data_IF_680057332309
#
_entry.id   IF_680057332309
#
_cell.length_a   1.000
_cell.length_b   1.000
_cell.length_c   1.000
_cell.angle_alpha   90.00
_cell.angle_beta   90.00
_cell.angle_gamma   90.00
#
_symmetry.space_group_name_H-M   'P 1'
#
loop_
_entity.id
_entity.type
_entity.pdbx_description
1 polymer ?
#
# COMPACT_ATOMS: atom_id res chain seq x y z
N UNK A 1 2.59 2.46 -25.08
CA UNK A 1 3.72 3.30 -24.39
C UNK A 1 3.33 4.67 -23.58
N UNK A 2 3.03 4.87 -22.72
CA UNK A 2 2.23 6.49 -21.90
C UNK A 2 4.26 6.74 -21.42
N UNK A 3 4.50 7.58 -22.71
CA UNK A 3 5.79 8.21 -22.67
C UNK A 3 5.29 9.67 -21.54
N UNK A 4 6.61 9.72 -20.55
CA UNK A 4 5.60 10.97 -19.82
C UNK A 4 5.80 12.48 -20.23
N UNK A 5 5.26 13.14 -19.66
CA UNK A 5 5.01 14.88 -20.58
C UNK A 5 6.42 14.76 -20.77
N UNK A 6 7.29 15.67 -20.08
CA UNK A 6 8.47 16.18 -20.08
C UNK A 6 9.22 15.45 -20.91
N UNK A 7 9.38 14.06 -21.68
CA UNK A 7 10.09 13.72 -22.24
C UNK A 7 9.55 13.66 -23.84
N UNK A 8 8.35 13.76 -23.92
CA UNK A 8 7.58 14.46 -25.71
C UNK A 8 8.23 16.23 -25.29
N UNK A 9 7.58 16.48 -24.72
CA UNK A 9 8.19 17.90 -24.69
C UNK A 9 9.55 18.55 -25.40
N UNK A 10 10.55 17.41 -24.30
CA UNK A 10 12.00 17.84 -24.92
C UNK A 10 12.29 16.77 -25.92
N UNK A 11 11.56 16.22 -26.97
CA UNK A 11 11.57 15.76 -27.92
C UNK A 11 11.43 16.81 -28.87
N UNK A 12 10.63 17.91 -28.96
CA UNK A 12 9.70 18.03 -30.18
C UNK A 12 10.67 19.31 -31.02
N UNK A 13 11.30 20.09 -30.61
CA UNK A 13 12.54 20.92 -30.74
C UNK A 13 14.02 20.98 -30.11
N UNK A 14 15.18 21.68 -30.31
CA UNK A 14 16.09 21.85 -29.56
C UNK A 14 15.80 23.16 -28.64
N UNK A 15 15.15 24.07 -29.16
CA UNK A 15 14.36 25.31 -27.55
C UNK A 15 13.75 24.56 -26.60
N UNK A 16 12.64 23.68 -27.32
CA UNK A 16 11.57 23.27 -26.13
C UNK A 16 12.50 21.75 -25.57
N UNK A 17 13.03 21.40 -25.67
CA UNK A 17 14.17 20.54 -24.45
C UNK A 17 14.82 21.50 -23.57
N UNK A 18 15.52 22.66 -24.51
CA UNK A 18 16.10 23.15 -22.92
C UNK A 18 15.46 24.08 -22.15
N UNK A 19 14.57 24.40 -22.56
CA UNK A 19 12.96 25.14 -21.46
C UNK A 19 12.84 23.99 -20.54
N UNK A 20 12.08 22.42 -20.91
CA UNK A 20 11.88 21.32 -20.73
C UNK A 20 13.20 21.13 -19.32
N UNK A 21 14.14 20.88 -19.82
CA UNK A 21 15.75 20.56 -18.86
C UNK A 21 15.74 21.78 -17.58
N UNK A 22 15.50 23.06 -18.33
CA UNK A 22 15.37 24.02 -16.85
C UNK A 22 14.36 24.19 -16.50
N UNK A 23 13.35 23.70 -16.00
CA UNK A 23 12.29 23.96 -15.47
C UNK A 23 11.80 22.04 -14.60
N UNK A 24 12.62 21.92 -13.21
CA UNK A 24 12.80 20.60 -12.55
C UNK A 24 11.44 20.30 -12.03
N UNK A 25 10.40 21.29 -12.21
CA UNK A 25 8.99 20.68 -11.47
C UNK A 25 8.44 19.83 -12.58
N UNK A 26 8.86 19.65 -13.80
CA UNK A 26 8.59 19.05 -14.82
C UNK A 26 9.32 16.96 -14.31
N UNK A 27 10.01 16.66 -14.02
CA UNK A 27 11.08 16.20 -13.13
C UNK A 27 10.51 15.42 -11.90
N UNK A 28 9.36 15.52 -11.60
CA UNK A 28 9.58 15.09 -10.11
C UNK A 28 8.57 13.93 -9.94
N UNK A 29 7.83 13.25 -11.02
CA UNK A 29 7.26 12.24 -11.13
C UNK A 29 7.21 11.67 -11.93
N UNK A 30 8.65 10.76 -12.08
CA UNK A 30 9.22 9.59 -12.85
C UNK A 30 7.75 8.16 -12.86
N UNK A 31 7.24 8.25 -14.11
CA UNK A 31 6.45 7.02 -14.31
C UNK A 31 7.56 5.60 -14.89
N UNK A 32 7.89 4.76 -14.10
CA UNK A 32 9.07 3.58 -15.11
C UNK A 32 8.31 2.74 -15.16
N UNK A 33 7.93 1.98 -16.79
CA UNK A 33 7.78 0.42 -17.06
C UNK A 33 8.52 -0.26 -17.53
N UNK A 34 9.04 -1.09 -16.76
CA UNK A 34 9.54 -2.02 -16.53
C UNK A 34 9.19 -3.12 -17.62
N UNK A 35 9.36 -3.17 -19.05
CA UNK A 35 8.96 -4.37 -19.94
C UNK A 35 10.24 -5.15 -20.29
N UNK A 36 11.45 -5.27 -20.01
CA UNK A 36 11.74 -5.97 -20.69
C UNK A 36 13.46 -6.14 -19.48
N UNK A 37 14.10 -6.95 -19.09
CA UNK A 37 15.19 -7.25 -18.29
C UNK A 37 16.82 -6.61 -19.11
N UNK A 38 16.15 -6.71 -20.31
CA UNK A 38 17.28 -5.85 -21.09
C UNK A 38 17.08 -4.42 -21.18
N UNK A 39 16.16 -3.60 -20.70
CA UNK A 39 16.33 -2.24 -20.67
C UNK A 39 16.63 -1.62 -19.74
N UNK A 40 16.70 -2.43 -18.67
CA UNK A 40 16.81 -1.84 -17.10
C UNK A 40 17.65 -1.18 -16.97
N UNK A 41 18.91 -1.36 -17.67
CA UNK A 41 20.59 -0.49 -17.77
C UNK A 41 20.35 0.85 -18.02
N UNK A 42 19.31 0.83 -19.41
CA UNK A 42 18.93 2.39 -19.83
C UNK A 42 18.00 3.07 -18.98
N UNK A 43 16.92 2.01 -18.19
CA UNK A 43 15.96 2.41 -17.71
C UNK A 43 16.45 3.10 -16.53
N UNK A 44 17.24 2.51 -15.75
CA UNK A 44 18.33 3.18 -14.54
C UNK A 44 19.00 4.38 -14.82
N UNK A 45 19.70 3.77 -16.45
CA UNK A 45 20.36 5.54 -16.69
C UNK A 45 19.22 6.87 -17.04
N UNK A 46 18.21 6.82 -17.35
CA UNK A 46 17.42 7.57 -18.04
C UNK A 46 16.53 8.17 -16.43
N UNK A 47 16.51 6.94 -15.13
CA UNK A 47 15.79 7.23 -13.84
C UNK A 47 17.30 8.40 -13.19
N UNK A 48 18.23 8.04 -13.21
CA UNK A 48 19.73 8.77 -13.29
C UNK A 48 19.41 10.82 -13.34
N UNK A 49 19.09 10.20 -15.18
CA UNK A 49 19.19 11.66 -15.25
C UNK A 49 17.88 12.79 -15.18
N UNK A 50 16.56 11.70 -14.87
CA UNK A 50 15.49 12.08 -14.42
C UNK A 50 15.72 12.79 -13.15
N UNK A 51 15.90 12.13 -12.04
CA UNK A 51 16.54 12.71 -10.73
C UNK A 51 17.71 13.46 -10.86
N UNK A 52 18.73 13.60 -11.38
CA UNK A 52 19.49 14.55 -11.20
C UNK A 52 18.92 15.96 -12.07
N UNK A 53 17.62 16.15 -12.86
CA UNK A 53 16.90 17.19 -13.32
C UNK A 53 15.61 17.84 -11.92
N UNK A 54 15.59 16.56 -11.88
CA UNK A 54 14.00 17.22 -10.47
C UNK A 54 15.01 18.10 -9.48
N UNK A 55 16.55 18.29 -9.31
CA UNK A 55 17.17 19.01 -8.67
C UNK A 55 17.21 18.36 -6.97
N UNK A 56 16.23 19.39 -5.76
CA UNK A 56 16.02 19.13 -3.88
C UNK A 56 14.38 18.90 -4.52
N UNK A 57 13.44 18.72 -5.19
CA UNK A 57 12.34 19.06 -5.27
C UNK A 57 11.74 17.16 -4.73
N UNK A 58 10.80 17.31 -4.31
CA UNK A 58 9.86 16.39 -3.75
C UNK A 58 9.50 15.39 -4.71
N UNK A 59 10.06 14.00 -4.46
CA UNK A 59 9.76 13.03 -5.53
C UNK A 59 9.03 12.20 -5.42
N UNK A 60 7.58 11.98 -6.72
CA UNK A 60 6.87 11.01 -6.75
C UNK A 60 7.41 10.16 -7.53
N UNK A 61 7.80 8.72 -7.02
CA UNK A 61 7.92 7.61 -8.29
C UNK A 61 7.43 6.81 -8.45
N UNK A 62 6.81 6.14 -9.48
CA UNK A 62 5.75 4.77 -9.65
C UNK A 62 6.95 4.02 -10.76
N UNK A 63 7.50 3.07 -9.96
CA UNK A 63 7.84 1.50 -11.13
C UNK A 63 6.64 0.76 -11.03
N UNK A 64 6.82 0.41 -12.21
CA UNK A 64 5.57 -0.95 -12.81
C UNK A 64 6.38 -1.61 -13.61
N UNK A 65 5.41 -3.29 -13.43
CA UNK A 65 5.94 -4.62 -14.72
C UNK A 65 4.88 -4.20 -15.25
N UNK A 66 4.81 -5.36 -16.20
CA UNK A 66 4.16 -5.34 -17.39
C UNK A 66 4.08 -6.72 -17.13
N UNK A 67 2.57 -7.53 -16.91
CA UNK A 67 2.33 -8.85 -16.79
C UNK A 67 2.74 -10.06 -17.66
N UNK A 68 3.41 -9.40 -18.73
CA UNK A 68 4.25 -10.32 -19.78
C UNK A 68 5.68 -11.28 -19.10
N UNK A 69 5.71 -10.95 -17.77
CA UNK A 69 7.10 -11.20 -17.45
C UNK A 69 6.98 -11.81 -15.80
N UNK A 70 6.37 -13.38 -16.02
CA UNK A 70 6.11 -14.55 -14.87
C UNK A 70 7.59 -14.74 -14.39
N UNK A 71 8.58 -14.94 -14.92
CA UNK A 71 9.76 -15.23 -14.42
C UNK A 71 11.23 -14.65 -14.19
N UNK A 72 11.75 -13.85 -14.44
CA UNK A 72 12.52 -12.91 -14.69
C UNK A 72 12.50 -11.26 -14.17
N UNK A 73 12.26 -10.94 -12.94
CA UNK A 73 11.73 -9.20 -12.54
C UNK A 73 12.70 -8.67 -12.89
N UNK A 74 12.83 -8.03 -13.40
CA UNK A 74 13.99 -6.51 -13.25
C UNK A 74 14.20 -6.19 -11.56
N UNK A 75 13.49 -6.09 -11.32
CA UNK A 75 13.32 -5.27 -9.34
C UNK A 75 14.12 -6.45 -8.51
N UNK A 76 14.23 -7.33 -9.28
CA UNK A 76 15.47 -8.79 -8.31
C UNK A 76 16.89 -7.93 -8.43
N UNK A 77 17.15 -6.86 -9.71
CA UNK A 77 18.22 -6.03 -9.96
C UNK A 77 18.82 -5.03 -8.63
N UNK A 78 19.14 -5.36 -7.69
CA UNK A 78 19.42 -4.78 -6.21
C UNK A 78 19.77 -3.05 -6.70
N UNK A 79 21.04 -3.24 -7.93
CA UNK A 79 21.42 -1.64 -8.68
C UNK A 79 20.25 -0.24 -9.22
N UNK A 80 18.69 -1.28 -9.36
CA UNK A 80 17.89 -0.62 -9.64
C UNK A 80 17.23 0.11 -8.68
N UNK A 81 17.02 -0.75 -7.62
CA UNK A 81 16.23 -0.19 -6.31
C UNK A 81 17.69 0.50 -5.50
N UNK A 82 18.83 0.13 -5.28
CA UNK A 82 20.09 1.26 -5.14
C UNK A 82 19.66 2.75 -5.54
N UNK A 83 19.07 3.07 -6.89
CA UNK A 83 19.01 4.10 -7.52
C UNK A 83 17.95 4.81 -7.18
N UNK A 84 16.85 4.40 -6.77
CA UNK A 84 15.92 4.83 -5.83
C UNK A 84 16.52 5.05 -4.63
N UNK A 85 16.70 4.23 -3.88
CA UNK A 85 17.26 4.67 -2.52
C UNK A 85 18.22 6.11 -2.40
N UNK A 86 19.37 5.82 -3.51
CA UNK A 86 20.30 6.91 -3.27
C UNK A 86 19.34 8.35 -3.49
N UNK A 87 18.43 8.66 -4.14
CA UNK A 87 17.63 9.11 -4.26
C UNK A 87 16.29 9.51 -2.87
N UNK A 88 16.84 9.20 -2.08
CA UNK A 88 15.82 9.13 -0.34
C UNK A 88 15.33 10.28 -0.26
N UNK A 89 16.50 11.10 0.19
CA UNK A 89 16.36 12.51 0.61
C UNK A 89 15.14 13.08 0.35
N UNK A 90 14.73 12.99 -1.10
CA UNK A 90 13.73 13.67 -2.01
C UNK A 90 12.45 13.29 -2.28
N UNK A 91 12.63 11.55 -1.76
CA UNK A 91 11.23 10.36 -1.90
C UNK A 91 10.09 11.35 -0.82
N UNK A 92 8.97 12.00 -1.78
CA UNK A 92 7.89 11.45 -0.81
C UNK A 92 7.03 10.82 -1.05
N UNK A 93 6.77 9.99 -2.14
CA UNK A 93 5.96 9.11 -2.65
C UNK A 93 6.69 8.00 -3.38
N UNK A 94 6.79 6.83 -3.12
CA UNK A 94 6.86 5.67 -3.89
C UNK A 94 5.97 4.53 -4.21
N UNK A 95 5.89 4.17 -5.16
CA UNK A 95 4.54 3.62 -5.58
C UNK A 95 5.54 2.40 -6.43
N UNK A 96 5.51 1.10 -6.23
CA UNK A 96 6.60 -0.36 -6.69
C UNK A 96 5.34 -1.30 -6.75
N UNK A 97 5.11 -1.96 -7.88
CA UNK A 97 4.66 -3.06 -8.29
C UNK A 97 5.94 -4.18 -8.08
N UNK A 98 5.69 -5.12 -7.32
CA UNK A 98 6.69 -5.99 -6.72
C UNK A 98 6.13 -7.18 -7.37
N UNK A 99 7.20 -8.42 -7.57
CA UNK A 99 7.36 -9.30 -7.72
C UNK A 99 7.89 -10.45 -6.39
N UNK A 100 7.70 -11.36 -6.95
CA UNK A 100 7.74 -12.47 -5.52
C UNK A 100 9.37 -12.74 -5.16
N UNK A 101 10.58 -12.25 -6.08
CA UNK A 101 12.06 -12.02 -5.66
C UNK A 101 12.41 -11.14 -4.66
N UNK A 102 11.61 -9.72 -4.50
CA UNK A 102 12.29 -8.74 -3.35
C UNK A 102 12.75 -9.59 -2.25
N UNK A 103 14.16 -8.86 -2.31
CA UNK A 103 15.42 -9.16 -1.04
C UNK A 103 14.46 -8.27 0.15
N UNK A 104 15.12 -8.97 1.36
CA UNK A 104 14.45 -8.31 2.50
C UNK A 104 15.63 -6.93 2.45
N UNK A 105 16.49 -6.42 1.70
CA UNK A 105 17.51 -5.72 1.27
C UNK A 105 16.13 -4.24 1.14
N UNK A 106 15.45 -4.20 0.24
CA UNK A 106 14.57 -3.72 -0.06
C UNK A 106 14.03 -2.61 1.18
N UNK A 107 13.67 -3.78 1.80
CA UNK A 107 12.43 -2.95 2.84
C UNK A 107 13.51 -2.83 3.76
N UNK A 108 14.76 -3.20 4.37
CA UNK A 108 16.06 -2.25 4.93
C UNK A 108 16.28 -1.20 4.35
N UNK A 109 16.59 -0.86 3.36
CA UNK A 109 16.62 0.41 2.33
C UNK A 109 15.60 1.20 2.70
N UNK A 110 14.27 0.76 3.06
CA UNK A 110 13.33 1.86 3.22
C UNK A 110 13.54 2.78 4.78
N UNK A 111 14.78 2.26 5.45
CA UNK A 111 15.18 2.70 6.56
C UNK A 111 16.09 4.48 6.26
N UNK A 112 16.04 4.55 5.10
CA UNK A 112 16.86 5.74 4.13
C UNK A 112 16.17 6.69 3.83
N UNK A 113 14.71 6.46 4.29
CA UNK A 113 13.61 7.52 3.45
C UNK A 113 12.69 8.22 4.92
N UNK A 114 13.31 8.90 5.31
CA UNK A 114 12.73 9.89 6.96
C UNK A 114 11.36 10.72 6.26
N UNK A 115 11.80 11.15 4.95
CA UNK A 115 10.78 11.83 4.26
C UNK A 115 9.78 11.20 3.64
N UNK A 116 9.71 9.97 3.73
CA UNK A 116 8.35 9.45 3.00
C UNK A 116 7.11 9.38 3.30
N UNK A 117 5.97 10.33 2.63
CA UNK A 117 5.08 10.52 2.93
C UNK A 117 4.03 9.69 2.65
N UNK A 118 4.31 8.74 1.03
CA UNK A 118 3.33 7.58 0.72
C UNK A 118 4.31 6.69 0.08
N UNK A 119 3.48 5.32 0.77
CA UNK A 119 4.35 4.09 -0.04
C UNK A 119 3.06 3.41 -0.07
N UNK A 120 3.20 2.88 -1.75
CA UNK A 120 2.31 2.14 -2.23
C UNK A 120 3.14 0.76 -2.92
N UNK A 121 2.64 -0.72 -2.33
CA UNK A 121 3.30 -1.79 -3.16
C UNK A 121 2.13 -2.90 -3.47
N UNK A 122 2.84 -3.29 -4.90
CA UNK A 122 1.59 -3.77 -5.43
C UNK A 122 2.15 -4.99 -6.00
N UNK A 123 1.47 -6.29 -5.69
CA UNK A 123 1.49 -7.55 -6.70
C UNK A 123 0.74 -7.05 -7.92
N UNK A 124 1.37 -8.19 -8.87
CA UNK A 124 0.43 -8.69 -9.96
C UNK A 124 -0.83 -9.58 -10.03
N UNK A 125 -1.91 -9.01 -10.16
CA UNK A 125 -3.12 -9.62 -10.56
C UNK A 125 -2.58 -11.09 -10.97
N UNK A 126 -2.77 -12.31 -10.50
CA UNK A 126 -2.13 -13.40 -10.86
C UNK A 126 -3.68 -14.50 -10.95
N UNK A 127 -3.84 -15.85 -11.62
CA UNK A 127 -4.28 -16.47 -11.27
C UNK A 127 -4.77 -16.84 -10.04
N UNK A 128 -5.97 -17.42 -9.75
CA UNK A 128 -6.41 -18.13 -8.40
C UNK A 128 -5.43 -19.32 -7.98
N UNK A 129 -4.75 -19.90 -8.80
CA UNK A 129 -4.02 -20.95 -8.59
C UNK A 129 -2.44 -20.68 -8.10
N UNK A 130 -2.32 -19.60 -8.18
CA UNK A 130 -0.81 -18.77 -8.14
C UNK A 130 -0.88 -18.21 -7.31
N UNK A 131 -1.97 -17.42 -6.22
CA UNK A 131 -1.84 -16.60 -5.04
C UNK A 131 -0.67 -16.76 -3.54
N UNK A 132 -0.79 -18.29 -3.89
CA UNK A 132 0.07 -18.69 -2.67
C UNK A 132 1.26 -18.33 -3.04
N UNK A 133 1.85 -17.96 -4.06
CA UNK A 133 3.22 -17.79 -4.40
C UNK A 133 3.48 -16.59 -3.76
N UNK A 134 2.96 -15.89 -3.81
CA UNK A 134 3.50 -14.29 -3.70
C UNK A 134 3.34 -13.74 -2.02
N UNK A 135 3.12 -15.08 -1.09
CA UNK A 135 3.24 -14.17 0.37
C UNK A 135 4.76 -14.66 0.44
N UNK A 136 4.51 -12.83 0.55
CA UNK A 136 6.20 -12.03 0.70
C UNK A 136 6.08 -11.54 2.60
N UNK A 137 6.59 -12.39 3.09
CA UNK A 137 6.66 -11.79 4.43
C UNK A 137 7.82 -10.83 4.75
N UNK A 138 7.37 -9.49 4.43
CA UNK A 138 8.19 -8.36 5.52
C UNK A 138 7.66 -7.56 6.37
N UNK A 139 8.80 -6.62 7.30
CA UNK A 139 8.55 -5.80 8.05
C UNK A 139 8.90 -4.71 7.67
N UNK A 140 8.28 -3.44 7.59
CA UNK A 140 8.05 -2.16 7.48
C UNK A 140 9.22 -1.78 8.38
N UNK A 141 10.40 -0.48 8.23
CA UNK A 141 10.78 -0.07 9.32
C UNK A 141 10.25 1.43 9.67
N UNK A 142 10.91 2.04 10.87
CA UNK A 142 9.93 3.10 11.14
C UNK A 142 10.46 4.02 10.30
N UNK A 143 9.19 4.59 9.77
CA UNK A 143 8.99 5.48 8.52
C UNK A 143 8.25 6.88 9.42
N UNK A 144 8.74 7.53 9.94
CA UNK A 144 7.84 8.72 10.67
C UNK A 144 7.37 9.82 10.07
N UNK A 145 7.22 10.07 8.95
CA UNK A 145 6.92 10.64 7.98
C UNK A 145 5.63 10.43 7.52
N UNK A 146 5.52 9.02 7.42
CA UNK A 146 4.58 8.07 6.25
C UNK A 146 2.86 8.30 6.53
N UNK A 147 2.21 8.74 5.64
CA UNK A 147 0.91 9.29 5.60
C UNK A 147 0.02 8.32 5.29
N UNK A 148 0.18 8.09 4.32
CA UNK A 148 -0.76 7.06 3.69
C UNK A 148 0.36 5.68 2.88
N UNK A 149 -0.09 4.81 3.35
CA UNK A 149 0.53 3.28 2.93
C UNK A 149 -1.10 2.50 2.54
N UNK A 150 -0.68 1.77 0.90
CA UNK A 150 -1.02 1.21 0.43
C UNK A 150 -0.01 -0.54 -0.02
N UNK A 151 -0.66 -1.43 0.23
CA UNK A 151 -0.17 -2.79 -0.49
C UNK A 151 -2.03 -3.83 -0.59
N UNK A 152 -1.56 -4.35 -1.64
CA UNK A 152 -1.80 -5.55 -2.45
C UNK A 152 -1.37 -7.10 -1.85
N UNK A 153 0.36 -7.19 -1.75
CA UNK A 153 0.83 -8.04 -0.88
C UNK A 153 -0.01 -8.76 0.34
N UNK A 154 0.48 -10.06 0.57
CA UNK A 154 -0.13 -10.16 1.89
C UNK A 154 1.25 -9.90 2.73
N UNK A 155 1.00 -8.87 3.29
CA UNK A 155 1.51 -8.42 4.62
C UNK A 155 1.48 -9.35 5.96
N UNK A 156 2.54 -10.62 6.30
CA UNK A 156 2.29 -11.00 7.89
C UNK A 156 2.98 -9.79 8.33
N UNK A 157 2.34 -8.61 8.92
CA UNK A 157 2.80 -7.50 9.62
C UNK A 157 3.16 -7.85 10.91
N UNK A 158 3.86 -8.77 11.20
CA UNK A 158 4.54 -9.41 12.61
C UNK A 158 4.74 -8.66 13.32
N UNK A 159 5.51 -7.72 13.14
CA UNK A 159 6.03 -6.73 13.90
C UNK A 159 5.70 -5.35 13.58
N UNK A 160 3.96 -4.29 13.49
CA UNK A 160 4.40 -3.31 12.99
C UNK A 160 4.75 -2.52 13.96
N UNK A 161 5.74 -1.67 13.88
CA UNK A 161 5.85 -0.72 14.21
C UNK A 161 5.42 0.49 14.54
N UNK A 162 5.20 2.01 15.76
CA UNK A 162 4.67 2.92 15.65
C UNK A 162 4.30 3.71 14.40
N UNK A 163 3.11 3.36 13.52
CA UNK A 163 2.89 4.29 12.51
C UNK A 163 2.38 5.71 12.90
N UNK A 164 2.89 5.99 13.76
CA UNK A 164 2.93 7.53 14.56
C UNK A 164 1.81 8.84 13.74
N UNK A 165 1.74 8.90 12.39
CA UNK A 165 1.51 9.71 11.35
C UNK A 165 0.90 9.51 10.66
N UNK A 166 0.56 8.01 10.27
CA UNK A 166 -0.15 7.11 9.36
C UNK A 166 -1.80 7.93 9.42
N UNK A 167 -2.14 8.40 7.92
CA UNK A 167 -3.77 8.72 8.11
C UNK A 167 -4.80 8.15 7.49
N UNK A 168 -3.75 7.25 6.35
CA UNK A 168 -4.64 6.94 5.15
C UNK A 168 -4.33 4.93 4.90
N UNK A 169 -4.88 3.95 5.22
CA UNK A 169 -4.19 2.87 5.08
C UNK A 169 -5.36 1.99 4.13
N UNK A 170 -5.09 1.01 3.06
CA UNK A 170 -5.55 0.42 1.96
C UNK A 170 -4.19 -0.81 2.19
N UNK A 171 -5.35 -1.97 3.18
CA UNK A 171 -4.42 -3.30 2.94
C UNK A 171 -5.38 -4.44 1.95
N UNK A 172 -4.41 -5.25 1.25
CA UNK A 172 -5.47 -5.88 0.64
C UNK A 172 -4.87 -7.52 1.66
N UNK A 173 -5.66 -8.46 1.58
CA UNK A 173 -4.94 -10.14 2.22
C UNK A 173 -4.99 -10.02 3.36
N UNK A 174 -5.27 -9.89 4.26
CA UNK A 174 -4.97 -9.53 5.59
C UNK A 174 -5.78 -10.00 6.41
N UNK A 175 -5.34 -11.35 7.58
CA UNK A 175 -5.68 -11.97 8.69
C UNK A 175 -6.66 -10.78 9.43
N UNK A 176 -8.12 -11.33 10.04
CA UNK A 176 -8.50 -9.94 11.23
C UNK A 176 -7.42 -9.94 12.09
N UNK A 177 -6.79 -10.87 12.64
CA UNK A 177 -5.56 -10.58 13.63
C UNK A 177 -4.58 -9.68 12.64
N UNK A 178 -4.43 -9.39 11.91
CA UNK A 178 -3.08 -8.22 11.34
C UNK A 178 -4.27 -7.11 11.19
N UNK A 179 -5.45 -7.21 11.06
CA UNK A 179 -6.17 -6.05 10.71
C UNK A 179 -6.27 -5.34 12.21
N UNK A 180 -6.30 -6.05 13.05
CA UNK A 180 -6.51 -5.21 14.74
C UNK A 180 -4.97 -5.21 15.36
N UNK A 181 -3.95 -5.92 14.86
CA UNK A 181 -2.67 -4.92 14.98
C UNK A 181 -2.24 -4.27 14.62
N UNK A 182 -2.78 -4.12 12.81
CA UNK A 182 -2.61 -2.85 12.37
C UNK A 182 -3.36 -1.50 13.12
N UNK A 183 -4.63 -1.99 13.32
CA UNK A 183 -5.34 -0.81 14.10
C UNK A 183 -4.76 -0.22 15.46
N UNK A 184 -4.05 -1.19 16.19
CA UNK A 184 -3.53 -1.13 17.24
C UNK A 184 -2.21 -0.46 17.33
N UNK A 185 -1.04 -0.02 16.24
CA UNK A 185 -0.14 0.54 16.11
C UNK A 185 -0.36 1.77 15.31
N UNK A 186 -1.40 1.91 14.46
CA UNK A 186 -1.56 3.09 13.85
C UNK A 186 -2.34 4.02 14.27
N UNK A 187 -2.40 4.06 15.76
CA UNK A 187 -3.38 4.82 16.33
C UNK A 187 -4.23 6.82 16.15
N UNK A 188 -3.53 6.78 15.09
CA UNK A 188 -3.90 8.12 13.93
C UNK A 188 -4.91 7.85 12.57
N UNK A 189 -4.72 6.99 12.34
CA UNK A 189 -5.59 6.57 11.25
C UNK A 189 -6.99 7.11 10.74
N UNK A 190 -6.92 7.91 9.97
CA UNK A 190 -8.54 8.47 9.68
C UNK A 190 -9.25 7.66 8.79
N UNK A 191 -8.73 6.62 7.75
CA UNK A 191 -9.08 5.90 6.80
C UNK A 191 -8.83 4.47 7.18
N UNK A 192 -9.28 3.61 6.95
CA UNK A 192 -9.00 2.51 6.66
C UNK A 192 -9.75 1.42 5.80
N UNK A 193 -9.06 1.23 4.91
CA UNK A 193 -9.73 -0.19 3.72
C UNK A 193 -9.03 -1.19 3.73
N UNK A 194 -9.66 -2.27 4.52
CA UNK A 194 -9.27 -3.65 4.45
C UNK A 194 -9.86 -4.93 3.35
N UNK A 195 -9.26 -4.96 2.60
CA UNK A 195 -9.68 -6.08 1.43
C UNK A 195 -9.25 -7.31 1.38
N UNK A 196 -10.00 -8.58 1.38
CA UNK A 196 -10.01 -9.91 1.15
C UNK A 196 -9.70 -10.59 2.60
N UNK A 197 -10.20 -9.78 3.53
CA UNK A 197 -10.20 -10.24 4.90
C UNK A 197 -10.14 -11.19 4.91
N UNK A 198 -9.31 -12.59 5.64
CA UNK A 198 -9.46 -14.04 6.01
C UNK A 198 -9.86 -14.21 7.44
N UNK A 199 -10.42 -15.01 7.87
CA UNK A 199 -10.70 -15.58 9.21
C UNK A 199 -9.23 -16.08 9.67
N UNK A 200 -8.89 -15.80 11.00
CA UNK A 200 -7.74 -16.28 11.45
C UNK A 200 -8.00 -17.48 12.01
N UNK A 201 -7.25 -18.57 12.13
CA UNK A 201 -7.33 -20.33 12.21
C UNK A 201 -7.74 -20.79 13.89
N UNK A 202 -7.09 -19.29 14.71
CA UNK A 202 -7.41 -19.86 16.03
C UNK A 202 -8.54 -18.43 16.35
N UNK A 203 -9.57 -18.85 17.29
CA UNK A 203 -10.54 -18.48 17.74
C UNK A 203 -10.20 -18.52 19.31
N UNK A 204 -8.75 -17.93 19.61
CA UNK A 204 -8.67 -17.91 21.05
C UNK A 204 -8.58 -17.11 22.15
N UNK A 205 -9.28 -17.01 22.89
CA UNK A 205 -9.88 -15.81 23.80
C UNK A 205 -10.42 -14.51 24.12
N UNK A 206 -11.14 -13.76 24.65
CA UNK A 206 -11.36 -12.14 24.48
C UNK A 206 -9.85 -11.31 24.68
N UNK A 207 -9.49 -11.28 23.31
CA UNK A 207 -8.24 -9.81 23.52
C UNK A 207 -9.31 -8.64 23.72
N UNK A 208 -8.18 -8.33 24.22
CA UNK A 208 -8.68 -6.73 24.95
C UNK A 208 -9.62 -5.63 23.53
N UNK A 209 -10.70 -5.12 23.66
CA UNK A 209 -11.18 -4.38 23.37
C UNK A 209 -10.25 -2.55 22.93
N UNK A 210 -9.82 -2.69 21.26
CA UNK A 210 -9.40 -1.26 20.52
C UNK A 210 -10.24 -0.79 20.19
N UNK A 211 -9.82 0.53 21.58
CA UNK A 211 -10.71 2.03 20.36
C UNK A 211 -9.91 2.92 20.11
N UNK A 212 -10.41 3.16 19.11
CA UNK A 212 -9.89 4.17 17.68
C UNK A 212 -10.36 5.16 17.51
N UNK A 213 -9.92 6.42 18.46
CA UNK A 213 -10.74 7.58 18.23
C UNK A 213 -10.29 8.37 16.93
N UNK A 214 -9.43 8.15 16.25
CA UNK A 214 -9.40 8.96 15.01
C UNK A 214 -9.75 8.69 13.90
N UNK A 215 -10.36 7.52 13.96
CA UNK A 215 -11.05 6.81 12.55
C UNK A 215 -12.33 7.24 12.29
N UNK A 216 -12.15 7.34 11.08
CA UNK A 216 -13.29 8.46 10.40
C UNK A 216 -14.44 7.40 9.44
N UNK A 217 -13.55 6.90 8.51
CA UNK A 217 -13.79 5.80 7.11
C UNK A 217 -13.33 4.32 7.43
N UNK A 218 -14.08 3.79 7.98
CA UNK A 218 -13.90 2.55 8.02
C UNK A 218 -14.60 1.34 6.69
N UNK A 219 -13.79 0.87 6.00
CA UNK A 219 -14.58 -0.17 4.86
C UNK A 219 -13.64 -1.76 4.88
N UNK A 220 -14.69 -2.67 5.12
CA UNK A 220 -14.14 -3.61 5.40
C UNK A 220 -14.56 -4.89 3.92
N UNK A 221 -14.18 -5.62 3.32
CA UNK A 221 -14.37 -6.55 2.49
C UNK A 221 -14.41 -8.12 2.59
N UNK A 222 -14.73 -8.62 3.12
CA UNK A 222 -14.10 -10.31 3.89
C UNK A 222 -14.26 -11.15 2.63
N UNK A 223 -13.21 -11.78 2.05
CA UNK A 223 -13.25 -13.15 1.20
C UNK A 223 -14.67 -13.89 1.45
N UNK A 224 -15.01 -14.03 0.22
CA UNK A 224 -16.56 -14.81 0.52
C UNK A 224 -16.93 -16.13 1.29
N UNK A 225 -15.66 -16.57 1.60
CA UNK A 225 -15.78 -17.63 2.82
C UNK A 225 -15.84 -17.49 4.29
N UNK A 226 -15.62 -16.21 4.55
CA UNK A 226 -14.97 -15.44 5.87
C UNK A 226 -16.14 -15.89 6.74
N UNK A 227 -16.07 -16.80 8.01
CA UNK A 227 -17.06 -17.35 8.82
C UNK A 227 -17.91 -16.04 9.36
N UNK A 228 -18.96 -15.80 9.65
CA UNK A 228 -19.54 -14.25 10.06
C UNK A 228 -19.27 -14.88 11.85
N UNK A 229 -19.14 -15.50 12.47
CA UNK A 229 -18.70 -15.28 13.73
C UNK A 229 -17.99 -14.78 14.05
N UNK A 230 -16.46 -14.90 13.15
CA UNK A 230 -15.18 -13.91 12.79
C UNK A 230 -15.47 -12.99 13.10
N UNK A 231 -15.87 -12.51 11.87
CA UNK A 231 -16.30 -10.70 11.96
C UNK A 231 -17.34 -10.61 13.23
N UNK A 232 -18.32 -10.99 13.65
CA UNK A 232 -18.94 -10.27 14.83
C UNK A 232 -17.77 -10.46 15.91
N UNK A 233 -16.67 -11.23 16.44
CA UNK A 233 -15.93 -10.98 17.26
C UNK A 233 -14.78 -9.60 16.93
N UNK A 234 -14.64 -9.69 15.58
CA UNK A 234 -13.54 -8.33 15.17
C UNK A 234 -14.14 -7.07 15.79
N UNK A 235 -15.69 -6.89 15.13
CA UNK A 235 -16.33 -5.87 16.04
C UNK A 235 -16.92 -5.60 16.94
N UNK A 236 -17.10 -6.56 17.65
CA UNK A 236 -17.38 -6.71 18.96
C UNK A 236 -16.16 -6.04 20.33
N UNK A 237 -14.72 -6.41 19.43
CA UNK A 237 -13.52 -5.55 19.87
C UNK A 237 -13.02 -4.68 19.35
N UNK A 238 -13.95 -3.55 18.33
CA UNK A 238 -13.81 -2.08 17.85
C UNK A 238 -14.82 -1.27 18.61
N UNK A 239 -14.22 -0.45 19.19
CA UNK A 239 -14.94 1.28 18.93
C UNK A 239 -14.09 2.01 18.63
N UNK A 240 -14.79 2.58 17.82
CA UNK A 240 -14.86 3.38 16.83
C UNK A 240 -15.46 5.46 16.79
N UNK A 241 -15.17 5.89 18.22
CA UNK A 241 -16.20 6.90 18.30
C UNK A 241 -16.05 8.05 17.41
N UNK A 242 -15.25 8.02 16.79
CA UNK A 242 -15.30 9.38 15.56
C UNK A 242 -16.04 8.72 14.02
N UNK A 243 -16.18 7.71 13.78
CA UNK A 243 -16.72 6.85 12.85
C UNK A 243 -17.77 7.43 11.58
N UNK A 244 -17.77 8.31 11.24
CA UNK A 244 -18.48 8.82 9.83
C UNK A 244 -19.04 8.09 8.71
N UNK A 245 -18.24 7.00 8.06
CA UNK A 245 -18.63 6.17 7.44
C UNK A 245 -18.19 4.93 7.65
N UNK A 246 -19.13 4.04 7.69
CA UNK A 246 -18.56 2.59 7.14
C UNK A 246 -18.88 1.66 6.20
N UNK A 247 -18.41 1.01 5.45
CA UNK A 247 -18.46 0.27 4.69
C UNK A 247 -18.67 -1.23 4.52
N UNK A 248 -18.92 -2.02 4.24
CA UNK A 248 -19.39 -3.56 4.69
C UNK A 248 -19.44 -3.87 2.98
N UNK A 249 -18.20 -4.83 2.29
CA UNK A 249 -18.76 -5.34 0.71
C UNK A 249 -18.60 -6.33 0.98
N UNK A 250 -19.94 -7.38 0.81
CA UNK A 250 -19.33 -8.71 0.48
C UNK A 250 -19.89 -9.48 -0.72
N UNK A 251 -19.01 -9.00 -1.69
CA UNK A 251 -19.02 -8.97 -2.84
C UNK A 251 -19.61 -10.01 -3.85
N UNK A 252 -19.52 -11.58 -2.64
CA UNK A 252 -20.26 -13.06 -3.19
C UNK A 252 -21.74 -13.49 -1.89
N UNK A 253 -22.11 -12.71 -1.13
CA UNK A 253 -23.24 -13.19 -0.40
C UNK A 253 -24.66 -12.13 -0.72
N UNK A 254 -25.00 -12.74 -1.81
CA UNK A 254 -26.49 -13.47 -2.42
C UNK A 254 -27.38 -14.18 -1.32
N UNK A 255 -28.18 -13.03 -0.85
CA UNK A 255 -29.15 -14.28 0.32
C UNK A 255 -29.65 -13.29 1.66
N UNK A 256 -30.42 -14.16 2.49
CA UNK A 256 -31.58 -13.77 3.35
C UNK A 256 -30.36 -13.16 4.27
N UNK A 257 -29.13 -13.68 4.38
CA UNK A 257 -28.26 -13.21 5.63
C UNK A 257 -27.67 -11.45 5.38
N UNK A 258 -27.89 -11.06 4.19
CA UNK A 258 -27.19 -10.00 3.77
C UNK A 258 -28.01 -8.69 5.24
N UNK A 259 -29.71 -9.16 4.87
CA UNK A 259 -30.42 -8.35 6.12
C UNK A 259 -29.99 -8.02 7.51
N UNK A 260 -29.70 -9.48 7.97
CA UNK A 260 -29.33 -9.75 9.66
C UNK A 260 -28.07 -9.07 9.37
N UNK A 261 -27.16 -8.78 8.41
CA UNK A 261 -25.62 -8.23 8.60
C UNK A 261 -26.07 -6.65 8.99
N UNK A 262 -27.12 -6.15 8.52
CA UNK A 262 -27.15 -4.47 8.18
C UNK A 262 -27.94 -4.18 9.35
N UNK A 263 -28.81 -5.16 9.94
CA UNK A 263 -29.10 -4.54 11.10
C UNK A 263 -27.67 -4.55 12.06
N UNK A 264 -27.18 -5.99 12.43
CA UNK A 264 -26.03 -5.96 13.47
C UNK A 264 -25.17 -5.17 12.99
N UNK A 265 -24.87 -4.45 12.15
CA UNK A 265 -23.89 -3.15 11.48
C UNK A 265 -24.58 -1.59 12.23
N UNK A 266 -25.79 -2.13 11.73
CA UNK A 266 -26.38 -0.85 12.01
C UNK A 266 -26.44 -0.59 13.70
N UNK A 267 -26.19 -1.40 14.68
CA UNK A 267 -26.63 -1.78 15.97
C UNK A 267 -25.12 -1.31 16.01
N UNK A 268 -24.19 -2.04 16.08
CA UNK A 268 -22.54 -1.83 16.11
C UNK A 268 -22.44 -0.12 15.79
N UNK A 269 -22.34 0.32 14.98
CA UNK A 269 -22.50 1.51 14.33
C UNK A 269 -22.35 2.35 15.26
N UNK A 270 -24.23 2.46 15.51
CA UNK A 270 -25.22 3.40 16.73
C UNK A 270 -23.94 3.52 17.89
N UNK A 271 -23.58 2.21 18.68
CA UNK A 271 -22.61 1.42 19.88
C UNK A 271 -21.78 2.65 19.90
N UNK A 272 -21.01 1.68 18.67
CA UNK A 272 -19.29 2.34 18.47
C UNK A 272 -19.09 3.65 18.28
N UNK A 273 -20.14 4.82 17.97
CA UNK A 273 -20.49 6.37 18.13
C UNK A 273 -20.71 6.57 19.42
N UNK A 274 -21.46 6.25 20.25
CA UNK A 274 -21.74 6.56 21.52
C UNK A 274 -21.19 6.78 22.82
N UNK A 275 -20.44 5.53 21.98
CA UNK A 275 -19.42 5.21 23.45
C UNK A 275 -18.69 6.29 23.75
N UNK A 276 -18.97 7.69 23.71
CA UNK A 276 -18.17 8.87 24.03
C UNK A 276 -17.77 9.11 25.30
#
# INVERSE_FOLDING_TARGET
>A
MHCSAPLIISAVCKRWREIAFDIPDLWTTPKIYLYSSKKVALQQRLLSAWLARSGRRPLDISVAHTNSFQYELPLSNPSFIETIIKSAVHLRTLNLCLGSGLSSQFFTGLVCLPALEGLQLWAPELDEDEEDLYRVEFSLPKLPSLKYFRTNIHCVLAKFQDFANLRVCHLVSVTMDEALEFMRAATKVETCIFRDVYPTAQTSEPGEDLTHYDLKDLEIQPVALTNTQAMKLLFRRLIVPSLHRFAYNTQKVNGPAHFLWMIFFRSWFDQSVTAR
#
